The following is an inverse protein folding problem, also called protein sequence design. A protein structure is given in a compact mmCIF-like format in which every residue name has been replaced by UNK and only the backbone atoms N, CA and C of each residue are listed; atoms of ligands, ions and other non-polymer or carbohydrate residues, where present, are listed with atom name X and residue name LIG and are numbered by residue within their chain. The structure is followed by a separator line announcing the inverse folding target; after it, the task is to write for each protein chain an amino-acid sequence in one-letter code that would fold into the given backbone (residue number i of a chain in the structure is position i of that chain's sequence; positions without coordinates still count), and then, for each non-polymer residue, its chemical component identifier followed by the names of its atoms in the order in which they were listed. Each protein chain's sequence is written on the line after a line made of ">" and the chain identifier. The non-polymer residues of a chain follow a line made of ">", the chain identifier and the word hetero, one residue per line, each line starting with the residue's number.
data_IF_233388395256
#
_entry.id   IF_233388395256
#
_cell.length_a   1.000
_cell.length_b   1.000
_cell.length_c   1.000
_cell.angle_alpha   90.00
_cell.angle_beta   90.00
_cell.angle_gamma   90.00
#
_symmetry.space_group_name_H-M   'P 1'
#
loop_
_entity.id
_entity.type
_entity.pdbx_description
1 polymer ?
#
# COMPACT_ATOMS: atom_id res chain seq x y z
N UNK A 1 36.01 13.32 -0.70
CA UNK A 1 35.98 13.61 -1.98
C UNK A 1 35.52 14.91 -2.82
N UNK A 2 36.27 15.42 -4.12
CA UNK A 2 35.19 16.13 -4.33
C UNK A 2 33.93 15.45 -4.86
N UNK A 3 32.51 16.09 -5.11
CA UNK A 3 31.59 16.10 -5.68
C UNK A 3 31.44 15.86 -7.21
N UNK A 4 30.74 15.28 -7.54
CA UNK A 4 30.68 14.99 -9.39
C UNK A 4 30.89 16.23 -9.59
N UNK A 5 30.31 17.15 -9.39
CA UNK A 5 30.22 18.61 -9.57
C UNK A 5 31.35 19.42 -9.58
N UNK A 6 32.23 19.15 -8.41
CA UNK A 6 33.33 20.13 -7.83
C UNK A 6 34.02 21.01 -9.00
N UNK A 7 33.86 21.89 -8.94
CA UNK A 7 34.85 22.77 -9.80
C UNK A 7 35.55 23.67 -8.85
N UNK A 8 36.12 23.04 -7.58
CA UNK A 8 37.25 23.73 -6.64
C UNK A 8 36.77 24.62 -5.89
N UNK A 9 35.51 25.07 -5.66
CA UNK A 9 34.67 25.71 -4.71
C UNK A 9 33.90 24.79 -3.45
N UNK A 10 34.47 24.98 -2.29
CA UNK A 10 33.80 24.53 -1.38
C UNK A 10 32.37 25.12 -1.06
N UNK A 11 31.28 24.35 -0.71
CA UNK A 11 30.07 24.83 -0.57
C UNK A 11 30.43 25.06 1.38
N UNK A 12 29.37 26.28 1.61
CA UNK A 12 29.51 26.44 3.51
C UNK A 12 28.38 24.96 3.60
N UNK A 13 29.26 24.78 4.94
CA UNK A 13 29.16 23.23 5.50
C UNK A 13 27.30 23.35 6.00
N UNK A 14 26.83 24.72 6.18
CA UNK A 14 25.59 25.37 6.52
C UNK A 14 24.70 24.91 5.37
N UNK A 15 24.81 25.39 4.35
CA UNK A 15 24.35 25.02 2.78
C UNK A 15 24.44 23.66 2.28
N UNK A 16 24.97 23.08 2.34
CA UNK A 16 25.36 21.54 2.50
C UNK A 16 24.57 20.88 3.59
N UNK A 17 24.37 20.76 4.44
CA UNK A 17 23.30 20.32 5.76
C UNK A 17 22.14 20.64 5.56
N UNK A 18 21.63 21.95 4.54
CA UNK A 18 20.49 22.53 4.64
C UNK A 18 20.01 21.71 3.29
N UNK A 19 21.04 21.61 2.23
CA UNK A 19 20.54 20.69 1.03
C UNK A 19 20.17 19.10 1.13
N UNK A 20 21.54 18.58 1.42
CA UNK A 20 21.11 17.22 1.68
C UNK A 20 20.35 16.98 2.70
N UNK A 21 20.02 17.73 3.89
CA UNK A 21 18.96 17.35 4.50
C UNK A 21 19.07 16.29 5.28
N UNK A 22 17.83 15.09 4.90
CA UNK A 22 17.75 13.82 5.00
C UNK A 22 17.54 13.10 4.55
N UNK A 23 18.05 13.19 3.27
CA UNK A 23 18.01 12.69 1.65
C UNK A 23 19.09 11.72 1.83
N UNK A 24 20.15 11.35 2.47
CA UNK A 24 20.95 10.50 2.81
C UNK A 24 20.68 9.39 3.62
N UNK A 25 19.33 9.46 4.33
CA UNK A 25 18.48 8.40 4.71
C UNK A 25 17.59 7.91 4.40
N UNK A 26 17.03 8.75 3.47
CA UNK A 26 15.87 8.06 2.51
C UNK A 26 15.94 7.71 1.61
N UNK A 27 17.71 7.87 0.90
CA UNK A 27 17.95 7.27 -0.11
C UNK A 27 18.98 5.34 0.12
N UNK A 28 18.62 5.41 1.43
CA UNK A 28 19.80 4.17 1.61
C UNK A 28 18.00 2.88 1.45
N UNK A 29 16.24 3.40 1.18
CA UNK A 29 15.36 2.96 0.99
C UNK A 29 15.65 2.87 -0.63
N UNK A 30 16.61 3.11 -1.36
CA UNK A 30 16.12 2.77 -3.22
C UNK A 30 17.96 2.50 -2.94
N UNK A 31 18.18 1.88 -2.30
CA UNK A 31 20.26 1.25 -2.66
C UNK A 31 19.65 0.03 -3.64
N UNK A 32 19.25 -0.76 -3.58
CA UNK A 32 18.58 -2.00 -4.01
C UNK A 32 18.29 -1.47 -5.58
N UNK A 33 17.57 -0.72 -5.34
CA UNK A 33 16.54 0.09 -6.59
C UNK A 33 17.85 0.60 -7.49
N UNK A 34 18.82 1.24 -7.21
CA UNK A 34 19.78 1.61 -7.94
C UNK A 34 20.58 0.74 -8.55
N UNK A 35 21.45 -0.31 -7.72
CA UNK A 35 21.77 -1.49 -8.20
C UNK A 35 21.51 -1.96 -9.24
N UNK A 36 19.84 -2.46 -8.90
CA UNK A 36 19.27 -3.21 -10.26
C UNK A 36 19.37 -1.87 -11.80
N UNK A 37 18.82 -0.80 -11.68
CA UNK A 37 18.94 0.09 -12.69
C UNK A 37 20.18 0.24 -12.86
N UNK A 38 21.62 0.17 -12.46
CA UNK A 38 22.51 0.53 -12.76
C UNK A 38 22.84 -0.97 -13.42
N UNK A 39 22.76 -2.20 -13.28
CA UNK A 39 22.64 -3.53 -13.67
C UNK A 39 22.33 -3.26 -15.39
N UNK A 40 21.32 -2.64 -15.39
CA UNK A 40 20.26 -2.89 -16.47
C UNK A 40 21.12 -1.81 -17.86
N UNK A 41 21.24 -0.69 -16.97
CA UNK A 41 21.83 0.47 -17.81
C UNK A 41 23.33 0.03 -18.49
N UNK A 42 24.09 -0.42 -17.97
CA UNK A 42 25.65 -0.93 -17.85
C UNK A 42 25.39 -2.25 -19.32
N UNK A 43 24.16 -2.75 -19.07
CA UNK A 43 24.33 -3.95 -20.32
C UNK A 43 23.85 -3.56 -21.32
N UNK A 44 22.86 -2.38 -21.48
CA UNK A 44 22.62 -1.33 -22.21
C UNK A 44 24.07 -0.79 -22.92
N UNK A 45 25.11 -0.57 -21.91
CA UNK A 45 25.91 0.31 -22.68
C UNK A 45 26.75 -0.52 -23.72
N UNK A 46 27.00 -2.05 -22.98
CA UNK A 46 27.60 -2.96 -23.71
C UNK A 46 27.46 -2.85 -24.93
N UNK A 47 25.92 -3.09 -25.31
CA UNK A 47 25.34 -3.65 -26.26
C UNK A 47 25.37 -2.16 -27.60
N UNK A 48 25.62 -1.30 -27.30
CA UNK A 48 26.01 0.39 -27.97
C UNK A 48 26.98 0.63 -28.04
N UNK A 49 28.62 -0.33 -27.49
CA UNK A 49 29.67 0.08 -28.10
C UNK A 49 30.66 0.81 -26.56
N UNK A 50 29.88 1.19 -25.41
CA UNK A 50 30.90 1.89 -24.91
C UNK A 50 31.06 1.08 -23.58
N UNK A 51 30.97 0.02 -23.53
CA UNK A 51 31.43 -1.00 -22.49
C UNK A 51 32.58 -2.33 -23.31
N UNK A 52 32.91 -3.05 -23.29
CA UNK A 52 33.51 -3.96 -23.96
C UNK A 52 32.60 -4.97 -22.90
N UNK A 53 32.47 -6.11 -23.29
CA UNK A 53 32.13 -7.51 -22.52
C UNK A 53 33.27 -8.05 -21.81
N UNK A 54 34.16 -7.30 -21.15
CA UNK A 54 34.64 -8.01 -20.19
C UNK A 54 34.70 -6.92 -19.24
N UNK A 55 34.49 -5.64 -19.53
CA UNK A 55 34.15 -4.95 -18.88
C UNK A 55 32.23 -4.63 -17.39
N UNK A 56 31.93 -4.89 -18.47
CA UNK A 56 30.40 -5.64 -18.26
C UNK A 56 30.82 -6.67 -17.36
N UNK A 57 31.20 -7.57 -17.53
CA UNK A 57 31.42 -9.26 -16.52
C UNK A 57 31.91 -8.38 -15.19
N UNK A 58 33.18 -7.44 -14.99
CA UNK A 58 33.61 -6.85 -14.16
C UNK A 58 32.63 -6.32 -13.01
N UNK A 59 31.90 -5.02 -13.79
CA UNK A 59 31.12 -4.35 -12.95
C UNK A 59 29.62 -4.87 -12.54
N UNK A 60 29.09 -6.20 -13.74
CA UNK A 60 28.02 -6.77 -12.71
C UNK A 60 28.44 -7.75 -11.81
N UNK A 61 29.83 -7.96 -11.63
CA UNK A 61 29.96 -8.87 -10.55
C UNK A 61 30.00 -7.46 -9.62
N UNK A 62 31.18 -6.51 -9.39
CA UNK A 62 31.28 -5.69 -8.35
C UNK A 62 29.31 -5.32 -7.96
N UNK A 63 28.36 -5.37 -8.77
CA UNK A 63 27.35 -4.22 -8.71
C UNK A 63 26.46 -5.52 -7.62
N UNK A 64 26.70 -6.88 -8.24
CA UNK A 64 25.94 -7.64 -7.15
C UNK A 64 26.65 -8.40 -5.56
N UNK A 65 27.63 -7.76 -6.11
CA UNK A 65 28.78 -7.99 -4.67
C UNK A 65 27.90 -6.54 -3.65
N UNK A 66 27.59 -5.28 -4.16
CA UNK A 66 27.40 -3.90 -3.63
C UNK A 66 25.78 -4.69 -2.65
N UNK A 67 25.24 -5.22 -3.59
CA UNK A 67 23.23 -5.57 -3.72
C UNK A 67 23.43 -6.62 -2.54
N UNK A 68 24.92 -7.57 -1.87
CA UNK A 68 24.68 -8.29 -1.04
C UNK A 68 24.88 -7.42 0.20
N UNK A 69 25.63 -6.99 0.08
CA UNK A 69 25.79 -5.83 1.41
C UNK A 69 25.25 -5.24 1.88
N UNK A 70 24.17 -4.18 0.73
CA UNK A 70 23.22 -3.94 0.90
C UNK A 70 21.88 -4.68 1.59
N UNK A 71 21.67 -6.24 1.19
CA UNK A 71 21.15 -7.11 1.19
C UNK A 71 21.31 -7.58 3.51
N UNK A 72 22.26 -7.36 3.72
CA UNK A 72 23.03 -7.60 4.64
C UNK A 72 22.83 -6.35 6.14
N UNK A 73 22.62 -5.08 5.28
CA UNK A 73 22.54 -4.04 5.70
C UNK A 73 23.70 -3.60 6.35
N UNK A 74 24.77 -3.87 5.31
CA UNK A 74 26.13 -3.00 5.87
C UNK A 74 26.43 -1.78 4.78
N UNK A 75 25.50 -1.86 3.80
CA UNK A 75 25.87 -0.72 3.24
C UNK A 75 25.40 1.03 3.99
N UNK A 76 26.15 1.65 3.48
CA UNK A 76 26.31 2.93 3.99
C UNK A 76 26.59 4.28 3.00
N UNK A 77 25.75 5.67 2.76
CA UNK A 77 25.87 6.28 2.45
C UNK A 77 27.70 7.30 3.16
N UNK A 78 28.23 7.36 3.03
CA UNK A 78 29.67 8.04 3.38
C UNK A 78 30.03 9.63 3.75
N UNK A 79 29.95 9.80 4.89
CA UNK A 79 29.80 11.41 5.18
C UNK A 79 30.66 11.97 3.88
N UNK A 80 30.59 12.84 3.31
CA UNK A 80 30.49 13.99 2.69
C UNK A 80 30.26 13.38 0.89
N UNK A 81 29.67 12.07 1.15
CA UNK A 81 29.33 12.07 -0.65
C UNK A 81 27.39 12.38 0.10
N UNK A 82 27.10 12.77 -1.00
CA UNK A 82 25.67 13.40 -1.69
C UNK A 82 24.65 12.23 -1.39
N UNK A 83 24.36 11.38 -2.17
CA UNK A 83 23.29 10.31 -2.72
C UNK A 83 24.10 8.46 -2.48
N UNK A 84 22.83 7.67 -3.17
CA UNK A 84 23.11 6.63 -2.96
C UNK A 84 23.92 6.58 -4.24
N UNK A 85 23.55 7.34 -5.68
CA UNK A 85 24.66 7.25 -7.07
C UNK A 85 25.34 7.42 -6.51
N UNK A 86 26.25 8.44 -5.90
CA UNK A 86 27.56 8.50 -5.56
C UNK A 86 28.36 7.80 -5.26
N UNK A 87 27.76 6.88 -3.62
CA UNK A 87 27.85 5.78 -3.10
C UNK A 87 28.49 4.54 -3.82
N UNK A 88 27.61 4.30 -4.48
CA UNK A 88 27.66 3.39 -5.74
C UNK A 88 28.88 3.52 -6.71
N UNK A 89 28.97 4.61 -7.00
CA UNK A 89 29.50 4.54 -8.23
C UNK A 89 31.37 4.88 -7.41
N UNK A 90 31.51 5.47 -6.71
CA UNK A 90 32.30 5.73 -5.49
C UNK A 90 32.86 4.28 -5.00
N UNK A 91 32.49 3.19 -4.65
CA UNK A 91 32.54 2.05 -4.27
C UNK A 91 32.73 1.46 -5.88
N UNK A 92 32.34 1.27 -6.82
CA UNK A 92 33.15 0.72 -8.13
C UNK A 92 34.13 1.41 -8.78
N UNK A 93 34.64 2.64 -8.41
CA UNK A 93 36.07 3.15 -8.41
C UNK A 93 36.53 2.83 -7.68
N UNK A 94 36.58 2.68 -6.13
CA UNK A 94 37.72 2.27 -5.38
C UNK A 94 37.95 0.70 -5.71
N UNK A 95 37.14 0.11 -6.37
CA UNK A 95 37.42 -1.87 -6.74
C UNK A 95 37.94 -1.88 -7.98
N UNK A 96 37.43 -1.12 -9.32
CA UNK A 96 37.35 -1.11 -10.61
C UNK A 96 38.59 -0.02 -11.23
N UNK A 97 38.84 0.78 -10.09
CA UNK A 97 39.31 2.34 -11.15
C UNK A 97 38.69 3.12 -11.98
N UNK A 98 39.49 3.65 -12.99
CA UNK A 98 38.13 4.29 -13.86
C UNK A 98 37.41 3.50 -14.59
N UNK A 99 37.19 2.35 -14.91
CA UNK A 99 36.18 1.68 -15.24
C UNK A 99 35.25 1.60 -14.20
N UNK A 100 34.89 1.71 -13.30
CA UNK A 100 33.66 2.74 -12.05
C UNK A 100 32.98 3.40 -12.71
N UNK A 101 33.69 4.51 -13.03
CA UNK A 101 33.08 5.73 -13.47
C UNK A 101 32.42 5.42 -14.80
N UNK A 102 32.45 4.94 -15.81
CA UNK A 102 32.16 4.51 -17.11
C UNK A 102 30.41 4.33 -16.94
N UNK A 103 29.96 3.93 -15.46
CA UNK A 103 28.74 3.79 -15.51
C UNK A 103 27.91 4.38 -15.07
N UNK A 104 28.48 5.79 -15.33
CA UNK A 104 27.76 7.30 -15.80
C UNK A 104 27.29 7.69 -17.16
N UNK A 105 27.84 7.14 -17.62
CA UNK A 105 28.16 7.23 -19.67
C UNK A 105 26.51 7.76 -19.56
N UNK A 106 25.80 7.98 -20.52
CA UNK A 106 24.31 8.31 -20.94
C UNK A 106 23.58 8.52 -20.02
N UNK A 107 23.54 8.59 -18.77
CA UNK A 107 22.45 8.90 -17.64
C UNK A 107 22.69 10.12 -17.18
N UNK A 108 21.60 10.75 -16.58
CA UNK A 108 22.07 11.72 -15.28
C UNK A 108 21.40 11.44 -13.54
N UNK A 109 21.70 11.60 -12.58
CA UNK A 109 21.11 11.86 -11.67
C UNK A 109 19.65 11.53 -11.34
N UNK A 110 18.84 12.24 -12.36
CA UNK A 110 17.89 12.82 -12.79
C UNK A 110 16.87 11.61 -13.19
N UNK A 111 17.15 10.96 -14.49
CA UNK A 111 17.04 9.42 -14.49
C UNK A 111 17.25 8.45 -13.45
N UNK A 112 18.00 8.45 -13.02
CA UNK A 112 18.70 7.30 -12.01
C UNK A 112 17.87 7.23 -10.62
N UNK A 113 17.29 8.42 -10.51
CA UNK A 113 15.99 8.46 -9.11
C UNK A 113 15.25 8.23 -9.85
N UNK A 114 14.66 8.30 -10.80
CA UNK A 114 13.29 8.62 -11.29
C UNK A 114 12.68 6.44 -11.70
N UNK A 115 14.30 5.69 -12.13
CA UNK A 115 13.86 4.31 -12.07
C UNK A 115 14.24 3.55 -10.72
N UNK A 116 15.03 4.22 -10.15
CA UNK A 116 15.27 3.75 -8.18
C UNK A 116 13.99 3.97 -7.51
N UNK A 117 13.42 4.93 -7.87
CA UNK A 117 12.08 5.18 -6.82
C UNK A 117 10.67 4.15 -7.79
N UNK A 118 10.41 3.79 -9.10
CA UNK A 118 9.65 3.13 -9.91
C UNK A 118 10.07 1.29 -9.37
N UNK A 119 11.02 1.34 -9.28
CA UNK A 119 11.36 0.03 -8.51
C UNK A 119 11.10 -0.11 -7.39
N UNK A 120 11.45 0.97 -6.72
CA UNK A 120 11.12 0.43 -5.13
C UNK A 120 9.38 0.35 -5.00
N UNK A 121 8.91 1.41 -5.48
CA UNK A 121 7.33 1.41 -5.58
C UNK A 121 6.75 0.37 -6.18
N UNK A 122 6.99 -0.08 -7.02
CA UNK A 122 6.69 -1.49 -8.05
C UNK A 122 7.02 -2.81 -6.31
N UNK A 123 7.66 -2.51 -5.61
CA UNK A 123 7.97 -3.41 -5.42
C UNK A 123 6.91 -3.42 -3.88
N UNK A 124 7.01 -2.30 -3.37
CA UNK A 124 6.07 -2.24 -2.33
C UNK A 124 4.70 -2.20 -2.26
N UNK A 125 4.27 -1.86 -3.60
CA UNK A 125 2.85 -1.90 -4.20
C UNK A 125 2.67 -3.31 -4.44
N UNK A 126 3.57 -4.08 -4.55
CA UNK A 126 3.11 -5.95 -4.27
C UNK A 126 2.97 -6.46 -3.01
N UNK A 127 4.15 -5.68 -2.23
CA UNK A 127 4.38 -6.27 -0.82
C UNK A 127 2.51 -6.09 -0.42
N UNK A 128 2.26 -4.30 -0.62
CA UNK A 128 0.97 -3.88 -0.14
C UNK A 128 -0.48 -5.08 -0.40
N UNK A 129 -0.18 -4.93 -1.79
CA UNK A 129 -1.27 -6.19 -2.52
C UNK A 129 -1.70 -7.04 -1.56
N UNK A 130 -0.21 -8.43 -1.16
CA UNK A 130 -0.11 -8.89 -0.61
C UNK A 130 -1.17 -8.89 0.28
N UNK A 131 -0.40 -8.24 1.29
CA UNK A 131 -1.15 -8.19 2.34
C UNK A 131 -2.42 -7.55 2.66
N UNK A 132 -2.85 -6.63 1.79
CA UNK A 132 -4.28 -6.49 1.16
C UNK A 132 -5.14 -7.79 0.84
N UNK A 133 -4.69 -8.49 0.31
CA UNK A 133 -4.98 -9.49 -0.25
C UNK A 133 -5.50 -10.74 0.98
N UNK A 134 -4.18 -10.42 2.44
CA UNK A 134 -3.97 -11.54 3.05
C UNK A 134 -5.51 -10.96 4.23
N UNK A 135 -5.71 -9.75 4.18
CA UNK A 135 -6.27 -9.49 5.45
C UNK A 135 -7.90 -9.74 4.56
N UNK A 136 -8.05 -9.49 3.19
CA UNK A 136 -9.33 -9.89 2.87
C UNK A 136 -9.79 -11.48 2.31
N UNK A 137 -8.93 -12.15 2.78
CA UNK A 137 -8.94 -13.74 3.10
C UNK A 137 -9.27 -13.91 4.15
N UNK A 138 -8.41 -13.48 5.26
CA UNK A 138 -9.43 -13.55 6.79
C UNK A 138 -11.04 -12.79 6.97
N UNK A 139 -11.09 -11.93 6.62
CA UNK A 139 -12.13 -11.25 6.28
C UNK A 139 -13.38 -12.03 5.83
N UNK A 140 -13.44 -12.57 4.73
CA UNK A 140 -13.75 -13.81 4.29
C UNK A 140 -14.30 -15.31 4.75
N UNK A 141 -13.25 -15.09 5.27
CA UNK A 141 -12.98 -16.82 6.52
C UNK A 141 -14.03 -16.49 7.26
N UNK A 142 -14.05 -15.04 8.13
CA UNK A 142 -14.52 -14.46 9.30
C UNK A 142 -15.87 -14.14 8.71
N UNK A 143 -16.46 -13.37 7.35
CA UNK A 143 -18.13 -13.41 7.08
C UNK A 143 -18.24 -14.85 6.73
N UNK A 144 -17.75 -15.74 6.64
CA UNK A 144 -18.26 -17.39 6.62
C UNK A 144 -18.64 -17.73 7.84
N UNK A 145 -17.76 -17.93 8.60
CA UNK A 145 -17.99 -18.64 9.58
C UNK A 145 -19.05 -17.57 10.76
N UNK A 146 -18.96 -16.69 10.87
CA UNK A 146 -19.90 -16.02 11.73
C UNK A 146 -21.20 -15.82 10.65
N UNK A 147 -21.75 -15.70 9.61
CA UNK A 147 -22.60 -15.85 8.49
C UNK A 147 -24.55 -15.88 9.04
N UNK A 148 -24.02 -16.95 10.17
CA UNK A 148 -25.63 -17.11 10.71
C UNK A 148 -26.04 -16.41 12.50
N UNK A 149 -24.55 -15.83 12.66
CA UNK A 149 -24.46 -15.14 13.91
C UNK A 149 -25.13 -13.36 13.94
N UNK A 150 -26.51 -12.99 14.24
CA UNK A 150 -26.98 -12.13 14.20
C UNK A 150 -26.19 -10.85 15.26
N UNK A 151 -26.41 -9.69 14.87
CA UNK A 151 -25.88 -8.58 15.15
C UNK A 151 -26.54 -7.43 14.82
N UNK A 152 -27.07 -6.64 15.94
CA UNK A 152 -28.00 -5.29 16.01
C UNK A 152 -27.47 -4.60 14.61
N UNK A 153 -28.20 -4.07 13.62
CA UNK A 153 -27.67 -2.92 12.36
C UNK A 153 -28.22 -1.50 13.38
N UNK A 154 -27.35 -0.59 12.92
CA UNK A 154 -27.47 1.30 13.15
C UNK A 154 -27.75 1.57 11.99
N UNK A 155 -28.33 2.78 12.32
CA UNK A 155 -28.14 3.59 11.43
C UNK A 155 -28.38 4.88 12.53
N UNK A 156 -27.98 6.13 12.54
CA UNK A 156 -28.00 7.55 12.82
C UNK A 156 -27.37 6.99 14.45
N UNK A 157 -26.40 6.08 14.66
CA UNK A 157 -26.64 5.32 15.95
C UNK A 157 -27.38 4.85 16.94
N UNK A 158 -28.75 4.64 15.84
CA UNK A 158 -29.83 4.04 16.82
C UNK A 158 -29.87 2.45 16.50
N UNK A 159 -30.32 1.73 16.97
CA UNK A 159 -30.76 0.23 16.88
C UNK A 159 -31.72 0.95 15.62
N UNK A 160 -31.33 -0.45 14.35
CA UNK A 160 -32.68 0.16 12.93
C UNK A 160 -32.83 -1.36 12.86
N UNK A 161 -32.27 -2.33 12.57
CA UNK A 161 -32.64 -3.48 11.76
C UNK A 161 -31.82 -4.72 12.19
N UNK A 162 -31.90 -5.73 12.21
CA UNK A 162 -31.42 -7.02 12.45
C UNK A 162 -29.73 -7.13 11.26
N UNK A 163 -28.69 -7.25 11.44
CA UNK A 163 -27.50 -7.87 10.75
C UNK A 163 -26.93 -9.02 11.32
N UNK A 164 -25.62 -9.52 10.60
CA UNK A 164 -25.10 -10.38 10.83
C UNK A 164 -23.64 -9.89 10.76
N UNK A 165 -22.73 -10.77 12.04
CA UNK A 165 -20.98 -10.67 11.81
C UNK A 165 -20.97 -11.26 10.80
N UNK A 166 -21.47 -11.91 10.08
CA UNK A 166 -21.13 -12.60 8.39
C UNK A 166 -21.13 -11.22 7.94
N UNK A 167 -22.19 -10.22 7.72
CA UNK A 167 -22.53 -9.23 7.08
C UNK A 167 -21.52 -8.05 7.16
N UNK A 168 -21.14 -8.08 8.30
CA UNK A 168 -19.89 -7.06 8.95
C UNK A 168 -18.58 -7.35 8.23
N UNK A 169 -18.42 -8.45 8.41
CA UNK A 169 -16.96 -8.91 8.13
C UNK A 169 -16.83 -8.83 6.36
N UNK A 170 -17.59 -9.55 6.01
CA UNK A 170 -18.10 -9.54 3.99
C UNK A 170 -18.26 -7.90 3.80
N UNK A 171 -18.23 -6.65 4.47
CA UNK A 171 -18.75 -5.81 3.85
C UNK A 171 -17.14 -4.93 3.75
N UNK A 172 -16.27 -5.36 5.05
CA UNK A 172 -14.97 -4.39 4.85
C UNK A 172 -14.08 -5.97 3.79
N UNK A 173 -14.59 -6.59 3.88
CA UNK A 173 -13.42 -7.58 2.52
C UNK A 173 -14.08 -7.27 1.03
N UNK A 174 -15.44 -6.65 0.84
CA UNK A 174 -15.91 -5.82 -0.11
C UNK A 174 -15.24 -4.90 -0.90
N UNK A 175 -15.04 -3.90 0.21
CA UNK A 175 -14.52 -2.35 0.12
C UNK A 175 -12.60 -2.88 0.09
N UNK A 176 -12.09 -3.87 0.26
CA UNK A 176 -10.71 -4.05 0.08
C UNK A 176 -10.33 -4.60 -1.89
N UNK A 177 -11.51 -4.83 -2.41
CA UNK A 177 -11.48 -5.40 -3.83
C UNK A 177 -11.48 -3.93 -4.16
N UNK A 178 -12.10 -2.95 -4.23
CA UNK A 178 -12.17 -1.38 -4.33
C UNK A 178 -10.87 -1.11 -4.34
N UNK A 179 -10.25 -1.17 -3.45
CA UNK A 179 -8.93 -0.68 -2.96
C UNK A 179 -8.05 -1.13 -3.63
N UNK A 180 -8.17 -2.66 -3.78
CA UNK A 180 -6.96 -3.52 -4.77
C UNK A 180 -7.54 -3.25 -6.23
N UNK A 181 -8.60 -2.54 -6.66
CA UNK A 181 -8.48 -2.43 -8.05
C UNK A 181 -8.00 -0.89 -7.89
N UNK A 182 -7.99 0.24 -7.09
CA UNK A 182 -6.97 1.08 -7.45
C UNK A 182 -5.58 1.08 -6.57
N UNK A 183 -4.92 0.22 -6.00
CA UNK A 183 -3.47 -0.70 -6.32
C UNK A 183 -3.14 -1.20 -7.47
N UNK A 184 -3.74 -1.50 -8.21
CA UNK A 184 -3.85 -2.16 -9.43
C UNK A 184 -3.31 -0.66 -10.53
N UNK A 185 -4.78 -0.02 -10.70
CA UNK A 185 -4.33 1.05 -11.22
C UNK A 185 -2.64 2.13 -10.61
N UNK A 186 -2.64 2.14 -9.76
CA UNK A 186 -1.33 2.56 -9.20
C UNK A 186 -0.24 1.77 -10.00
N UNK A 187 -0.04 0.21 -9.96
CA UNK A 187 0.78 -0.30 -10.19
C UNK A 187 1.40 0.10 -11.45
N UNK A 188 0.42 0.10 -12.29
CA UNK A 188 0.40 -0.20 -13.92
C UNK A 188 0.64 1.30 -14.25
N UNK A 189 0.64 2.14 -13.85
CA UNK A 189 1.30 3.60 -13.81
C UNK A 189 2.78 3.91 -13.46
N UNK A 190 3.22 3.08 -12.28
CA UNK A 190 4.29 3.24 -11.73
C UNK A 190 5.28 2.41 -13.06
N UNK A 191 4.75 1.18 -12.96
CA UNK A 191 5.42 -0.03 -13.88
C UNK A 191 5.51 0.38 -14.83
N UNK A 192 6.54 1.40 -15.89
CA UNK A 192 6.70 2.18 -16.81
C UNK A 192 8.11 2.56 -16.52
N UNK A 193 9.45 2.30 -17.64
CA UNK A 193 10.78 2.70 -17.74
C UNK A 193 10.67 4.29 -17.67
N UNK A 194 11.45 5.06 -17.01
CA UNK A 194 12.10 6.01 -17.30
C UNK A 194 13.30 6.39 -17.51
N UNK A 195 14.36 5.32 -17.23
CA UNK A 195 15.90 5.15 -17.49
C UNK A 195 16.32 5.53 -18.94
N UNK A 196 17.02 6.18 -19.52
CA UNK A 196 17.44 6.95 -20.49
C UNK A 196 16.72 8.21 -20.60
N UNK A 197 15.96 8.21 -19.82
CA UNK A 197 15.50 10.10 -20.09
C UNK A 197 16.70 11.06 -20.12
N UNK A 198 18.08 10.73 -19.42
CA UNK A 198 18.73 11.46 -18.85
C UNK A 198 18.39 12.81 -18.04
N UNK A 199 18.74 13.80 -18.01
CA UNK A 199 18.39 15.20 -17.28
C UNK A 199 16.84 15.76 -18.08
N UNK A 200 16.47 15.03 -18.74
CA UNK A 200 14.73 14.98 -19.18
C UNK A 200 14.82 15.49 -20.57
N UNK A 201 16.13 15.77 -21.01
CA UNK A 201 16.36 16.04 -22.63
C UNK A 201 16.76 14.83 -23.61
N UNK A 202 16.75 13.79 -23.23
CA UNK A 202 17.55 12.57 -23.86
C UNK A 202 19.07 13.10 -23.88
N UNK A 203 19.85 11.67 -24.79
CA UNK A 203 21.12 11.69 -24.96
C UNK A 203 21.29 11.87 -26.75
N UNK A 204 22.52 12.58 -27.00
CA UNK A 204 23.18 11.56 -28.38
C UNK A 204 23.49 10.55 -28.02
N UNK A 205 23.79 9.85 -27.17
CA UNK A 205 24.20 8.17 -27.17
C UNK A 205 23.01 7.56 -27.76
N UNK A 206 23.75 6.37 -28.74
CA UNK A 206 22.51 5.97 -29.11
C UNK A 206 21.57 5.16 -27.71
N UNK A 207 21.09 5.80 -26.57
CA UNK A 207 20.83 4.20 -25.50
C UNK A 207 19.28 3.49 -26.20
N UNK A 208 19.55 2.53 -25.97
CA UNK A 208 18.50 1.34 -26.00
C UNK A 208 17.77 1.18 -25.03
N UNK A 209 16.29 2.28 -24.74
CA UNK A 209 15.55 2.10 -23.95
C UNK A 209 15.07 0.89 -24.00
N UNK A 210 14.59 0.63 -24.63
CA UNK A 210 13.57 -0.97 -24.95
C UNK A 210 14.44 -1.83 -24.09
N UNK A 211 15.55 -2.22 -24.53
CA UNK A 211 16.48 -3.59 -23.97
C UNK A 211 16.72 -2.76 -22.27
N UNK A 212 16.68 -1.83 -21.61
CA UNK A 212 16.74 -1.35 -20.20
C UNK A 212 15.00 -1.51 -19.84
N UNK A 213 13.97 -1.73 -20.38
CA UNK A 213 13.08 -1.68 -19.80
C UNK A 213 12.61 -3.39 -19.86
N UNK A 214 12.92 -3.87 -20.72
CA UNK A 214 13.17 -5.26 -20.97
C UNK A 214 13.78 -6.00 -19.45
N UNK A 215 14.86 -5.68 -19.46
CA UNK A 215 15.93 -6.27 -18.24
C UNK A 215 15.34 -6.14 -17.21
N UNK A 216 14.53 -4.72 -16.62
CA UNK A 216 13.92 -4.58 -15.57
C UNK A 216 12.57 -4.76 -15.45
N UNK A 217 11.89 -5.28 -16.40
CA UNK A 217 10.76 -6.24 -16.50
C UNK A 217 9.56 -5.18 -16.12
N UNK A 218 9.99 -3.96 -16.80
CA UNK A 218 8.64 -2.83 -16.88
C UNK A 218 7.73 -3.34 -17.88
N UNK A 219 6.75 -2.77 -17.91
CA UNK A 219 5.45 -3.30 -19.11
C UNK A 219 6.08 -2.15 -20.39
N UNK A 220 6.15 -1.10 -20.18
CA UNK A 220 6.40 -0.22 -21.15
C UNK A 220 7.41 1.04 -20.30
N UNK A 221 7.80 1.81 -21.22
CA UNK A 221 8.78 3.09 -21.02
C UNK A 221 7.53 4.60 -21.07
N UNK A 222 8.52 5.33 -20.24
CA UNK A 222 7.94 6.64 -20.34
C UNK A 222 8.32 7.24 -21.76
N UNK A 223 7.65 6.88 -22.69
CA UNK A 223 7.96 7.30 -24.03
C UNK A 223 8.64 8.93 -24.17
N UNK A 224 8.15 10.09 -23.99
CA UNK A 224 8.73 11.15 -24.02
C UNK A 224 9.56 11.82 -22.57
N UNK A 225 10.88 12.18 -23.05
CA UNK A 225 11.58 12.23 -22.05
C UNK A 225 11.68 13.49 -21.00
N UNK A 226 10.84 14.34 -21.51
CA UNK A 226 10.32 15.58 -20.42
C UNK A 226 9.16 14.84 -19.60
N UNK A 227 8.09 14.23 -20.45
CA UNK A 227 7.26 13.35 -19.51
C UNK A 227 7.93 12.61 -18.20
N UNK A 228 8.91 11.62 -18.96
CA UNK A 228 9.50 11.02 -17.61
C UNK A 228 10.01 11.89 -16.77
N UNK A 229 10.41 12.97 -16.70
CA UNK A 229 10.76 13.97 -15.53
C UNK A 229 9.62 14.26 -14.64
N UNK A 230 8.59 14.95 -15.89
CA UNK A 230 7.15 15.63 -15.29
C UNK A 230 6.61 14.68 -14.42
N UNK A 231 6.89 13.09 -14.95
CA UNK A 231 6.42 12.59 -13.91
C UNK A 231 6.84 12.30 -11.93
N UNK A 232 7.87 12.87 -12.14
CA UNK A 232 7.83 12.79 -10.60
C UNK A 232 7.20 13.35 -9.82
N UNK A 233 7.02 13.09 -8.40
CA UNK A 233 5.77 13.84 -7.56
C UNK A 233 4.59 13.05 -8.01
N UNK A 234 3.99 13.19 -9.64
CA UNK A 234 2.89 12.83 -10.20
C UNK A 234 2.58 11.14 -9.85
N UNK A 235 3.80 10.53 -10.12
CA UNK A 235 3.64 8.86 -9.82
C UNK A 235 3.60 8.91 -8.55
N UNK A 236 4.19 9.77 -7.49
CA UNK A 236 3.83 9.13 -5.63
C UNK A 236 2.86 9.93 -5.33
N UNK A 237 2.25 10.73 -5.71
CA UNK A 237 1.06 11.31 -5.74
C UNK A 237 -0.14 10.32 -6.24
N UNK A 238 0.03 10.18 -7.12
CA UNK A 238 -1.26 8.75 -7.70
C UNK A 238 -0.92 7.79 -6.85
N UNK A 239 0.17 6.88 -6.04
CA UNK A 239 0.21 5.95 -5.60
C UNK A 239 -0.37 6.24 -4.38
N UNK A 240 -0.14 7.25 -3.36
CA UNK A 240 -0.02 7.37 -2.09
C UNK A 240 -1.59 7.98 -1.84
N UNK A 241 -2.60 8.58 -3.25
CA UNK A 241 -4.15 8.29 -3.20
C UNK A 241 -4.74 6.85 -3.17
N UNK A 242 -3.75 5.75 -3.61
CA UNK A 242 -4.56 3.91 -3.46
C UNK A 242 -3.98 3.71 -2.31
N UNK A 243 -2.47 4.55 -1.43
CA UNK A 243 -2.80 3.92 0.02
C UNK A 243 -3.45 4.34 0.74
N UNK A 244 -4.15 5.91 0.54
CA UNK A 244 -4.84 6.51 1.54
C UNK A 244 -5.97 5.92 1.34
N UNK A 245 -6.73 4.96 0.55
CA UNK A 245 -7.61 4.14 0.21
C UNK A 245 -7.67 3.41 0.84
N UNK A 246 -6.61 2.14 0.51
CA UNK A 246 -6.78 0.89 1.88
C UNK A 246 -6.69 1.98 3.36
N UNK A 247 -5.83 2.62 3.62
CA UNK A 247 -5.85 3.38 5.10
C UNK A 247 -7.55 3.77 5.60
N UNK A 248 -7.93 4.27 4.47
CA UNK A 248 -9.51 4.91 4.73
C UNK A 248 -10.17 3.44 5.13
N UNK A 249 -9.96 2.38 4.51
CA UNK A 249 -10.87 0.79 4.82
C UNK A 249 -10.49 0.59 6.37
N UNK A 250 -9.05 0.60 6.37
CA UNK A 250 -8.72 0.58 7.68
C UNK A 250 -9.06 0.75 8.77
N UNK A 251 -9.03 2.55 8.99
CA UNK A 251 -9.02 3.21 9.71
C UNK A 251 -10.67 3.54 9.80
N UNK A 252 -12.06 2.84 9.38
CA UNK A 252 -13.10 2.48 9.24
C UNK A 252 -13.19 1.09 10.43
N UNK A 253 -12.80 0.41 9.75
CA UNK A 253 -12.63 -0.99 10.63
C UNK A 253 -11.65 -0.95 11.98
N UNK A 254 -10.83 -0.35 12.26
CA UNK A 254 -9.85 -0.27 13.67
C UNK A 254 -11.31 0.95 14.75
N UNK A 255 -11.88 1.95 13.83
CA UNK A 255 -12.91 2.62 14.97
C UNK A 255 -14.33 1.26 15.05
N UNK A 256 -14.74 0.86 14.38
CA UNK A 256 -16.36 -0.51 14.38
C UNK A 256 -15.69 -1.35 15.50
N UNK A 257 -14.34 -1.56 15.32
CA UNK A 257 -13.73 -2.44 16.06
C UNK A 257 -13.53 -1.99 17.71
N UNK A 258 -12.96 -1.01 17.70
CA UNK A 258 -12.71 -0.37 19.12
C UNK A 258 -14.23 0.32 19.07
N UNK A 259 -15.41 0.61 18.82
CA UNK A 259 -16.40 0.78 18.98
C UNK A 259 -17.14 -0.95 19.74
N UNK A 260 -17.37 -1.83 19.45
CA UNK A 260 -17.92 -2.72 19.18
C UNK A 260 -17.08 -3.92 20.57
N UNK A 261 -15.93 -3.72 20.76
CA UNK A 261 -15.56 -3.60 21.80
C UNK A 261 -15.52 -3.28 23.08
N UNK A 262 -16.48 -1.93 22.85
CA UNK A 262 -16.35 -1.11 23.99
C UNK A 262 -17.35 -1.78 24.84
N UNK A 263 -17.67 -1.26 26.15
CA UNK A 263 -18.09 -1.95 27.45
C UNK A 263 -19.47 -1.84 27.19
N UNK A 264 -20.27 -0.65 26.29
CA UNK A 264 -21.44 -0.52 26.01
C UNK A 264 -22.32 -1.86 25.16
N UNK A 265 -21.70 -1.36 24.16
CA UNK A 265 -21.87 -2.42 22.94
C UNK A 265 -21.72 -3.91 22.78
N UNK A 266 -20.11 -4.14 23.14
CA UNK A 266 -20.02 -5.46 24.01
C UNK A 266 -20.28 -6.66 22.15
N UNK A 267 -19.84 -6.07 21.62
CA UNK A 267 -20.46 -7.28 20.45
C UNK A 267 -19.30 -7.68 19.82
N UNK A 268 -18.21 -7.38 19.77
CA UNK A 268 -16.30 -7.88 20.01
C UNK A 268 -15.81 -8.13 20.88
N UNK A 269 -14.97 -9.13 21.28
CA UNK A 269 -13.86 -9.40 22.59
C UNK A 269 -12.47 -9.29 21.51
N UNK A 270 -11.52 -8.79 22.02
CA UNK A 270 -9.91 -8.77 21.66
C UNK A 270 -9.28 -9.52 22.43
N UNK A 271 -8.89 -10.10 21.89
CA UNK A 271 -7.88 -11.37 22.43
C UNK A 271 -7.01 -10.43 23.86
N UNK A 272 -6.80 -11.49 24.95
CA UNK A 272 -6.28 -10.33 26.06
C UNK A 272 -4.77 -9.76 25.80
N UNK A 273 -4.20 -10.58 24.83
CA UNK A 273 -2.23 -10.66 24.29
C UNK A 273 -2.76 -9.27 22.72
N UNK A 274 -3.78 -9.04 22.77
CA UNK A 274 -4.18 -7.41 21.78
C UNK A 274 -4.69 -6.54 22.44
N UNK A 275 -4.69 -6.78 24.17
CA UNK A 275 -4.96 -5.20 24.52
C UNK A 275 -4.24 -5.00 25.79
N UNK A 276 -4.15 -3.73 26.19
CA UNK A 276 -2.85 -3.17 27.04
C UNK A 276 -4.03 -3.13 28.29
N UNK A 277 -3.30 -3.06 29.32
CA UNK A 277 -3.84 -2.71 30.55
C UNK A 277 -3.93 -1.53 31.17
N UNK A 278 -4.44 -1.01 32.46
CA UNK A 278 -4.23 -0.03 32.82
C UNK A 278 -3.36 -0.06 34.19
N UNK A 279 -2.59 0.85 34.52
CA UNK A 279 -1.66 1.13 35.97
C UNK A 279 -2.47 1.37 37.50
N UNK A 280 -3.89 1.60 37.08
CA UNK A 280 -4.75 1.75 38.16
C UNK A 280 -5.79 1.25 38.01
N UNK A 281 -6.50 0.62 37.13
CA UNK A 281 -7.97 0.10 36.91
C UNK A 281 -7.36 -1.52 36.58
N UNK A 282 -7.36 -2.44 36.99
CA UNK A 282 -7.23 -3.94 36.85
C UNK A 282 -8.00 -4.42 36.26
N UNK A 283 -8.62 -4.35 35.77
CA UNK A 283 -10.48 -4.60 34.85
C UNK A 283 -10.26 -4.09 33.70
N UNK A 284 -9.64 -2.99 33.37
CA UNK A 284 -9.25 -2.00 32.39
C UNK A 284 -8.39 -2.60 30.86
N UNK A 285 -8.78 -3.11 29.96
CA UNK A 285 -8.30 -3.50 28.66
C UNK A 285 -8.72 -2.74 27.44
N UNK A 286 -7.21 -2.08 26.98
CA UNK A 286 -7.84 -1.11 25.99
C UNK A 286 -7.19 -1.32 24.81
N UNK A 287 -8.48 -1.15 23.37
CA UNK A 287 -7.83 -1.54 21.85
C UNK A 287 -6.80 -0.85 21.40
N UNK A 288 -5.39 -0.04 22.46
CA UNK A 288 -4.47 0.43 21.57
C UNK A 288 -4.09 0.07 20.37
N UNK A 289 -4.17 -1.26 19.76
CA UNK A 289 -3.41 -1.53 18.40
C UNK A 289 -4.47 -0.81 17.37
N UNK A 290 -6.00 -1.14 17.72
CA UNK A 290 -6.79 -0.86 16.89
C UNK A 290 -7.14 0.93 16.86
N UNK A 291 -6.94 1.60 17.84
CA UNK A 291 -6.73 3.19 18.22
C UNK A 291 -5.37 3.72 17.11
N UNK A 292 -4.22 2.91 17.89
CA UNK A 292 -2.90 3.36 17.07
C UNK A 292 -3.07 2.54 15.06
N UNK A 293 -3.86 1.58 15.14
CA UNK A 293 -4.06 2.00 13.58
C UNK A 293 -4.99 2.89 13.14
N UNK A 294 -6.15 3.22 13.48
CA UNK A 294 -6.99 4.49 13.48
C UNK A 294 -5.77 5.64 13.12
N UNK A 295 -5.23 5.97 13.96
CA UNK A 295 -4.21 7.10 13.80
C UNK A 295 -3.23 7.10 12.94
N UNK A 296 -2.44 6.02 12.89
CA UNK A 296 -1.68 5.66 11.23
C UNK A 296 -2.55 6.13 10.01
N UNK A 297 -3.23 5.63 10.24
CA UNK A 297 -4.13 5.37 8.52
C UNK A 297 -4.79 7.12 8.43
N UNK A 298 -5.33 7.40 9.08
CA UNK A 298 -5.90 8.89 9.08
C UNK A 298 -4.53 9.88 8.58
N UNK A 299 -3.61 10.02 9.22
CA UNK A 299 -1.93 10.22 8.93
C UNK A 299 -1.52 9.90 7.25
N UNK A 300 -2.15 8.71 7.01
CA UNK A 300 -1.42 8.43 5.66
C UNK A 300 -2.73 8.85 4.70
N UNK A 301 -4.16 8.90 4.86
CA UNK A 301 -5.09 9.54 4.02
C UNK A 301 -4.27 11.31 3.91
N UNK A 302 -3.51 11.58 4.63
CA UNK A 302 -3.30 13.21 4.44
C UNK A 302 -2.07 13.16 3.36
N UNK A 303 -1.39 11.64 3.02
CA UNK A 303 -0.08 11.95 2.31
C UNK A 303 -0.37 12.80 1.04
N UNK A 304 -1.40 12.19 -0.13
CA UNK A 304 -1.32 12.61 -1.34
C UNK A 304 -1.39 14.33 -1.19
N UNK A 305 -2.10 14.95 -0.25
CA UNK A 305 -2.51 16.41 -0.13
C UNK A 305 -0.79 16.84 0.29
N UNK A 306 -0.15 16.37 1.04
CA UNK A 306 1.21 16.93 1.10
C UNK A 306 2.09 16.49 0.00
N UNK A 307 1.68 15.35 -0.82
CA UNK A 307 2.77 15.52 -1.88
C UNK A 307 2.29 16.56 -3.07
N UNK A 308 1.18 17.45 -3.10
CA UNK A 308 0.70 17.95 -3.93
C UNK A 308 0.80 19.57 -3.87
N UNK A 309 1.23 19.45 -2.77
CA UNK A 309 1.52 20.95 -2.10
C UNK A 309 3.21 21.12 -2.10
N UNK A 310 3.88 20.25 -2.43
CA UNK A 310 5.60 19.75 -2.31
C UNK A 310 5.95 20.23 -4.20
N UNK A 311 4.86 19.55 -4.98
CA UNK A 311 4.65 19.88 -6.55
C UNK A 311 3.95 20.88 -6.57
N UNK A 312 3.29 22.03 -6.12
CA UNK A 312 2.54 22.80 -6.46
C UNK A 312 3.72 24.15 -7.14
N UNK A 313 3.73 24.91 -8.35
CA UNK A 313 4.34 25.76 -9.20
C UNK A 313 5.29 25.34 -9.54
N UNK A 314 5.82 24.02 -9.65
CA UNK A 314 6.72 23.62 -10.76
C UNK A 314 6.47 23.54 -11.97
N UNK A 315 7.60 24.02 -12.96
CA UNK A 315 7.17 23.93 -14.42
C UNK A 315 7.77 22.53 -14.89
N UNK A 316 8.11 22.20 -15.99
CA UNK A 316 8.31 21.27 -16.30
C UNK A 316 9.80 21.12 -15.79
N UNK A 317 10.13 19.90 -16.21
CA UNK A 317 11.62 19.62 -15.84
C UNK A 317 12.11 18.91 -14.56
N UNK A 318 13.25 18.92 -13.93
CA UNK A 318 14.01 18.45 -12.47
C UNK A 318 14.32 19.79 -11.59
N UNK A 319 13.35 19.72 -10.38
CA UNK A 319 13.51 20.59 -9.33
C UNK A 319 13.30 19.94 -7.94
N UNK A 320 14.48 20.65 -6.96
CA UNK A 320 14.69 19.89 -6.23
C UNK A 320 13.98 19.74 -4.76
N UNK A 321 13.09 20.62 -5.41
CA UNK A 321 11.91 20.42 -4.27
C UNK A 321 11.31 19.03 -4.28
N UNK A 322 11.43 18.31 -5.52
CA UNK A 322 10.78 16.44 -5.38
C UNK A 322 11.67 15.99 -4.33
N UNK A 323 12.95 16.23 -3.93
CA UNK A 323 13.56 15.42 -2.99
C UNK A 323 12.83 15.69 -1.45
N UNK A 324 12.48 16.37 -1.11
CA UNK A 324 11.30 16.32 -0.23
C UNK A 324 10.47 15.04 -0.05
N UNK A 325 9.80 14.70 -1.29
CA UNK A 325 8.65 13.81 -1.30
C UNK A 325 9.30 12.80 -0.53
N UNK A 326 10.29 12.38 -1.06
CA UNK A 326 11.38 10.73 -0.27
C UNK A 326 11.01 10.78 1.25
N UNK A 327 10.50 11.85 1.81
CA UNK A 327 10.91 12.11 3.27
C UNK A 327 9.42 11.18 3.69
N UNK A 328 8.38 11.49 3.16
CA UNK A 328 6.95 11.34 3.60
C UNK A 328 6.40 10.30 2.73
N UNK A 329 7.02 9.81 1.52
CA UNK A 329 6.15 9.13 0.62
C UNK A 329 7.17 7.48 0.67
N UNK A 330 8.39 7.26 1.18
CA UNK A 330 9.33 6.31 1.01
C UNK A 330 8.89 5.33 2.19
N UNK A 331 8.73 6.73 3.60
CA UNK A 331 8.70 5.58 4.78
C UNK A 331 6.95 4.77 5.40
N UNK A 332 5.98 5.59 4.08
CA UNK A 332 4.81 5.01 4.40
C UNK A 332 4.13 3.92 4.13
N UNK A 333 4.53 3.42 3.13
CA UNK A 333 4.19 1.46 2.85
C UNK A 333 4.49 0.87 4.22
N UNK A 334 5.72 0.74 4.87
CA UNK A 334 6.21 -0.29 5.66
C UNK A 334 4.94 0.16 7.38
N UNK A 335 4.67 1.73 7.27
CA UNK A 335 3.60 2.41 7.98
C UNK A 335 2.26 1.20 7.87
N UNK A 336 1.90 1.63 6.65
CA UNK A 336 0.92 0.48 6.07
C UNK A 336 1.10 -0.42 6.28
N UNK A 337 1.77 -1.59 5.81
CA UNK A 337 2.06 -2.39 5.69
C UNK A 337 2.01 -2.79 7.37
N UNK A 338 2.06 -2.45 8.52
CA UNK A 338 2.54 -2.91 9.89
C UNK A 338 0.48 -2.36 10.64
N UNK A 339 0.03 -1.83 9.62
CA UNK A 339 -1.33 -1.92 10.05
C UNK A 339 -2.40 -2.86 9.49
N UNK A 340 -2.04 -3.08 8.32
CA UNK A 340 -2.83 -4.33 7.81
C UNK A 340 -2.01 -6.06 8.43
N UNK A 341 -1.13 -5.99 8.84
CA UNK A 341 -0.66 -7.03 9.54
C UNK A 341 -1.15 -7.26 10.85
N UNK A 342 -1.48 -6.11 11.40
CA UNK A 342 -1.69 -6.05 13.01
C UNK A 342 -3.83 -6.43 12.80
N UNK A 343 -3.61 -5.75 11.62
CA UNK A 343 -5.41 -5.90 11.61
C UNK A 343 -5.66 -7.67 11.36
N UNK A 344 -4.89 -8.01 9.86
CA UNK A 344 -5.19 -9.26 10.01
C UNK A 344 -5.01 -10.51 11.34
N UNK A 345 -3.63 -10.02 11.82
CA UNK A 345 -3.46 -10.54 13.24
C UNK A 345 -4.87 -10.94 14.32
N UNK A 346 -5.63 -9.52 14.29
CA UNK A 346 -6.40 -9.66 15.65
C UNK A 346 -7.90 -9.78 14.45
N UNK A 347 -7.83 -10.13 13.56
CA UNK A 347 -9.66 -10.32 12.93
C UNK A 347 -8.87 -11.95 13.00
N UNK A 348 -7.99 -12.67 12.78
CA UNK A 348 -8.00 -14.32 12.76
C UNK A 348 -8.28 -14.68 14.21
N UNK A 349 -8.41 -14.04 15.21
CA UNK A 349 -8.59 -14.21 16.26
C UNK A 349 -9.85 -13.23 17.85
N UNK A 350 -10.23 -12.64 16.77
CA UNK A 350 -11.04 -11.96 17.14
C UNK A 350 -12.40 -12.17 17.53
N UNK A 351 -13.20 -12.59 18.68
CA UNK A 351 -14.26 -13.34 19.59
C UNK A 351 -15.49 -12.57 19.43
N UNK A 352 -16.96 -12.85 18.47
CA UNK A 352 -17.59 -12.48 17.92
C UNK A 352 -19.38 -12.64 19.30
N UNK A 353 -19.79 -12.25 20.38
CA UNK A 353 -20.70 -12.31 21.08
C UNK A 353 -22.00 -12.80 20.20
N UNK A 354 -22.10 -14.23 20.79
CA UNK A 354 -23.49 -14.74 19.64
C UNK A 354 -24.46 -14.66 20.65
N UNK A 355 -24.13 -14.09 22.20
CA UNK A 355 -25.40 -14.01 22.72
C UNK A 355 -25.99 -12.79 22.73
N UNK A 356 -25.59 -11.75 22.22
CA UNK A 356 -25.86 -10.34 22.41
C UNK A 356 -27.48 -9.99 21.93
N UNK A 357 -28.23 -10.82 21.05
CA UNK A 357 -29.45 -10.50 20.88
C UNK A 357 -30.19 -11.06 22.21
N UNK A 358 -30.04 -11.81 23.27
CA UNK A 358 -30.53 -12.64 24.16
C UNK A 358 -30.84 -10.65 25.31
N UNK A 359 -30.20 -9.94 25.00
CA UNK A 359 -30.68 -8.39 25.75
C UNK A 359 -31.84 -8.13 25.20
N UNK A 360 -32.95 -7.37 25.89
CA UNK A 360 -34.70 -6.98 25.17
C UNK A 360 -34.18 -5.77 24.71
N UNK A 361 -33.00 -4.71 25.22
CA UNK A 361 -33.16 -3.49 24.24
C UNK A 361 -33.15 -4.11 22.78
N UNK A 362 -32.81 -4.86 22.30
CA UNK A 362 -32.21 -5.38 20.83
C UNK A 362 -34.02 -6.01 20.51
N UNK A 363 -35.00 -6.03 20.94
CA UNK A 363 -36.24 -6.61 20.32
C UNK A 363 -36.89 -5.88 19.43
N UNK A 364 -36.50 -4.41 19.82
CA UNK A 364 -37.63 -3.77 18.38
C UNK A 364 -36.92 -3.78 17.37
N UNK A 365 -35.83 -4.00 17.09
CA UNK A 365 -34.91 -4.10 16.01
C UNK A 365 -35.98 -5.09 14.70
N UNK A 366 -36.49 -6.16 15.20
CA UNK A 366 -37.33 -7.47 14.77
C UNK A 366 -38.56 -6.17 14.24
N UNK A 367 -38.63 -5.07 14.58
CA UNK A 367 -40.40 -4.35 14.21
C UNK A 367 -40.85 -4.79 12.53
N UNK A 368 -39.66 -4.27 11.91
CA UNK A 368 -39.52 -4.42 10.19
C UNK A 368 -39.80 -5.93 9.54
N UNK A 369 -39.64 -6.90 10.16
CA UNK A 369 -39.62 -8.31 9.70
C UNK A 369 -40.69 -8.54 10.08
N UNK A 370 -42.06 -8.04 10.92
CA UNK A 370 -43.19 -8.13 11.33
C UNK A 370 -44.10 -7.81 10.32
N UNK A 371 -43.60 -6.51 10.53
CA UNK A 371 -44.31 -5.80 9.05
C UNK A 371 -44.59 -6.77 8.03
N UNK A 372 -43.32 -6.84 7.33
CA UNK A 372 -42.88 -7.43 6.40
C UNK A 372 -43.71 -8.67 6.45
N UNK A 373 -43.54 -9.98 7.32
CA UNK A 373 -44.57 -10.62 7.54
C UNK A 373 -45.74 -10.39 7.24
N UNK A 374 -46.51 -9.85 7.69
CA UNK A 374 -47.66 -9.33 8.03
C UNK A 374 -48.09 -8.63 6.40
N UNK A 375 -47.51 -8.28 5.96
CA UNK A 375 -47.52 -7.48 4.43
C UNK A 375 -47.37 -8.80 3.38
N UNK A 376 -46.60 -9.77 3.14
CA UNK A 376 -46.64 -11.10 2.60
C UNK A 376 -47.43 -12.02 2.77
N UNK A 377 -48.22 -12.17 4.34
CA UNK A 377 -49.62 -12.01 4.66
C UNK A 377 -50.91 -11.71 3.95
N UNK A 378 -50.72 -10.90 2.95
CA UNK A 378 -52.11 -10.04 2.63
C UNK A 378 -52.39 -8.79 3.01
N UNK A 379 -52.07 -8.31 4.25
CA UNK A 379 -52.36 -7.34 4.54
C UNK A 379 -51.42 -5.89 4.07
N UNK A 380 -52.25 -4.92 4.07
CA UNK A 380 -51.49 -3.44 3.12
C UNK A 380 -49.72 -2.83 3.73
N UNK A 381 -49.04 -3.08 3.67
CA UNK A 381 -47.65 -2.24 3.71
C UNK A 381 -48.07 -1.43 5.34
N UNK A 382 -48.84 -0.26 4.83
CA UNK A 382 -49.16 0.72 5.69
C UNK A 382 -49.58 0.55 6.70
N UNK A 383 -50.91 -0.61 6.60
CA UNK A 383 -51.56 -1.05 7.90
C UNK A 383 -50.81 -2.03 8.53
N UNK A 384 -50.31 -2.75 7.87
CA UNK A 384 -49.00 -3.64 8.53
C UNK A 384 -47.93 -2.73 9.62
N UNK A 385 -47.73 -1.76 9.17
CA UNK A 385 -47.42 -1.07 9.67
C UNK A 385 -47.37 -0.27 10.93
N UNK A 386 -48.52 0.12 10.93
CA UNK A 386 -49.68 0.96 11.85
C UNK A 386 -49.88 0.05 12.87
N UNK A 387 -50.36 -1.10 12.84
CA UNK A 387 -50.22 -2.11 13.57
C UNK A 387 -49.43 -2.54 14.53
N UNK A 388 -47.95 -2.88 14.00
CA UNK A 388 -47.22 -3.21 14.47
C UNK A 388 -46.67 -1.82 15.19
N UNK A 389 -46.51 -0.59 15.04
CA UNK A 389 -46.49 0.36 15.70
C UNK A 389 -47.46 0.24 16.79
N UNK A 390 -48.52 0.32 17.17
CA UNK A 390 -49.77 0.37 17.65
C UNK A 390 -48.98 -0.93 19.11
N UNK A 391 -49.14 -2.12 18.74
CA UNK A 391 -48.75 -3.33 19.47
C UNK A 391 -47.26 -2.57 19.99
N UNK A 392 -46.18 -2.07 19.65
CA UNK A 392 -45.17 -1.60 20.36
C UNK A 392 -45.59 -0.42 21.27
N UNK A 393 -46.21 0.47 21.06
CA UNK A 393 -46.88 1.31 21.99
C UNK A 393 -47.46 0.77 22.97
N UNK A 394 -47.98 -0.37 22.79
CA UNK A 394 -49.17 -0.66 23.89
C UNK A 394 -47.95 -2.11 24.96
N UNK A 395 -47.30 -2.24 24.55
CA UNK A 395 -46.14 -3.03 25.02
C UNK A 395 -46.59 -4.70 24.93
N UNK A 396 -46.75 -4.52 23.63
CA UNK A 396 -47.62 -6.16 23.07
C UNK A 396 -46.67 -6.47 21.95
N UNK A 397 -45.71 -5.99 21.99
CA UNK A 397 -44.69 -6.48 20.89
C UNK A 397 -44.20 -7.42 21.25
N UNK A 398 -43.73 -8.94 20.54
CA UNK A 398 -43.32 -9.72 20.57
C UNK A 398 -42.49 -9.97 19.46
N UNK A 399 -40.96 -9.98 19.87
CA UNK A 399 -40.25 -10.11 18.46
C UNK A 399 -39.97 -11.81 18.30
N UNK A 400 -40.32 -11.87 16.62
CA UNK A 400 -39.74 -13.31 16.35
C UNK A 400 -38.34 -13.01 15.76
N UNK A 401 -37.56 -14.03 16.34
CA UNK A 401 -35.70 -13.30 16.28
C UNK A 401 -35.27 -14.14 15.07
N UNK A 402 -36.15 -14.58 14.21
CA UNK A 402 -35.76 -14.97 13.16
C UNK A 402 -35.63 -14.47 11.70
N UNK A 403 -34.42 -14.66 10.84
CA UNK A 403 -34.48 -13.59 9.54
C UNK A 403 -34.15 -14.65 8.36
N UNK A 404 -35.14 -14.31 7.35
CA UNK A 404 -35.09 -15.15 6.33
C UNK A 404 -35.20 -14.09 4.66
N UNK A 405 -33.93 -13.72 4.74
CA UNK A 405 -33.50 -12.71 4.02
C UNK A 405 -32.72 -13.72 2.35
N UNK A 406 -33.36 -13.88 1.44
CA UNK A 406 -32.69 -14.85 0.33
C UNK A 406 -32.10 -13.81 -1.13
N UNK A 407 -32.61 -12.82 -1.19
CA UNK A 407 -32.01 -12.08 -2.17
C UNK A 407 -30.51 -11.86 -1.91
N UNK A 408 -29.63 -11.55 -3.06
CA UNK A 408 -27.76 -11.33 -3.02
C UNK A 408 -27.56 -9.92 -1.75
N UNK A 409 -26.49 -10.64 -1.14
CA UNK A 409 -25.93 -9.55 -0.37
C UNK A 409 -26.19 -9.43 0.79
N UNK A 410 -27.39 -9.95 1.49
CA UNK A 410 -27.93 -9.74 2.69
C UNK A 410 -27.96 -11.25 3.31
N UNK A 411 -28.64 -10.93 4.43
CA UNK A 411 -28.36 -12.59 5.87
C UNK A 411 -28.94 -13.20 4.98
N UNK A 412 -28.34 -14.43 4.71
CA UNK A 412 -28.76 -15.93 4.49
C UNK A 412 -27.54 -16.45 3.28
N UNK A 413 -27.38 -14.83 2.15
CA UNK A 413 -26.99 -14.67 0.93
C UNK A 413 -25.80 -14.01 0.74
N UNK A 414 -24.75 -14.30 1.63
CA UNK A 414 -23.99 -13.26 1.42
C UNK A 414 -22.62 -12.70 0.22
N UNK A 415 -23.20 -13.41 -0.79
CA UNK A 415 -21.99 -13.73 -1.80
C UNK A 415 -20.29 -12.97 -2.06
N UNK A 416 -20.31 -13.93 -0.84
CA UNK A 416 -19.01 -14.59 -0.77
C UNK A 416 -18.20 -14.95 -1.89
N UNK A 417 -18.74 -15.88 -2.93
CA UNK A 417 -18.20 -16.40 -3.78
C UNK A 417 -17.78 -15.23 -4.86
N UNK A 418 -18.90 -14.45 -5.26
CA UNK A 418 -19.03 -13.35 -5.75
C UNK A 418 -18.00 -12.28 -5.63
N UNK A 419 -17.82 -11.79 -4.64
CA UNK A 419 -16.76 -10.66 -3.77
C UNK A 419 -15.28 -11.63 -4.37
N UNK A 420 -15.39 -12.86 -3.91
CA UNK A 420 -13.99 -13.66 -4.10
C UNK A 420 -13.55 -13.24 -5.51
N UNK A 421 -14.51 -13.90 -6.67
CA UNK A 421 -14.11 -13.94 -7.97
C UNK A 421 -13.67 -12.47 -8.35
N UNK A 422 -14.37 -11.42 -7.99
CA UNK A 422 -13.86 -9.61 -8.13
C UNK A 422 -12.65 -9.62 -7.64
N UNK A 423 -12.09 -9.94 -6.39
CA UNK A 423 -11.20 -10.14 -6.29
C UNK A 423 -9.35 -11.15 -6.96
N UNK A 424 -10.12 -12.07 -6.95
CA UNK A 424 -9.25 -13.06 -7.66
C UNK A 424 -9.55 -12.50 -8.90
N UNK A 425 -9.91 -11.82 -10.11
CA UNK A 425 -9.99 -10.95 -10.96
C UNK A 425 -8.98 -9.66 -11.31
N UNK A 426 -9.03 -9.12 -10.20
CA UNK A 426 -8.25 -7.94 -9.94
C UNK A 426 -6.56 -7.89 -9.36
N UNK A 427 -6.69 -9.34 -8.49
CA UNK A 427 -5.20 -9.79 -8.12
C UNK A 427 -4.53 -10.55 -9.68
N UNK A 428 -4.97 -11.27 -10.65
CA UNK A 428 -4.15 -11.84 -11.50
C UNK A 428 -4.30 -10.72 -12.38
N UNK A 429 -4.69 -9.59 -12.90
CA UNK A 429 -4.36 -8.40 -13.04
C UNK A 429 -3.09 -7.59 -13.14
N UNK A 430 -2.40 -7.80 -11.95
CA UNK A 430 -0.98 -7.10 -11.23
C UNK A 430 0.08 -7.96 -12.54
N UNK A 431 0.19 -9.24 -12.71
CA UNK A 431 1.05 -9.94 -13.40
C UNK A 431 2.65 -9.75 -12.52
N UNK A 432 2.61 -9.46 -10.90
CA UNK A 432 4.01 -9.60 -10.36
C UNK A 432 5.37 -9.93 -10.92
N UNK A 433 4.95 -11.75 -11.77
CA UNK A 433 5.73 -12.77 -11.84
C UNK A 433 6.61 -12.20 -13.21
N UNK A 434 6.59 -11.32 -14.19
CA UNK A 434 7.48 -10.63 -15.25
C UNK A 434 8.45 -9.59 -14.17
N UNK A 435 7.76 -9.00 -13.21
CA UNK A 435 8.95 -7.88 -12.45
C UNK A 435 9.56 -9.25 -11.75
N UNK A 436 9.10 -9.99 -10.95
CA UNK A 436 9.98 -11.11 -10.28
C UNK A 436 11.38 -11.49 -11.04
N UNK A 437 10.77 -12.12 -11.91
CA UNK A 437 11.55 -12.92 -13.00
C UNK A 437 12.89 -12.22 -13.14
N UNK A 438 12.43 -10.95 -13.78
CA UNK A 438 13.58 -10.13 -14.51
C UNK A 438 14.42 -9.31 -13.04
N UNK A 439 13.89 -9.04 -12.20
CA UNK A 439 15.16 -9.10 -11.32
C UNK A 439 15.17 -9.91 -10.84
N UNK A 440 15.30 -11.15 -11.12
CA UNK A 440 16.04 -12.23 -10.21
C UNK A 440 17.29 -12.38 -10.89
N UNK A 441 16.95 -12.79 -12.09
CA UNK A 441 17.74 -12.79 -13.44
C UNK A 441 18.89 -11.46 -13.69
N UNK A 442 18.88 -10.80 -13.17
CA UNK A 442 19.92 -9.74 -12.67
C UNK A 442 20.69 -9.50 -11.98
N UNK A 443 20.01 -9.96 -10.82
CA UNK A 443 20.35 -10.58 -9.46
C UNK A 443 21.15 -11.83 -9.67
N UNK A 444 20.77 -12.81 -10.21
CA UNK A 444 21.73 -13.89 -10.65
C UNK A 444 22.62 -14.42 -11.42
N UNK A 445 22.19 -12.99 -12.88
CA UNK A 445 23.19 -13.17 -14.13
C UNK A 445 22.75 -14.60 -14.99
N UNK A 446 21.43 -15.14 -14.34
CA UNK A 446 20.99 -15.83 -15.25
C UNK A 446 20.61 -15.04 -16.68
N UNK A 447 21.05 -15.90 -17.52
CA UNK A 447 20.48 -14.69 -19.72
C UNK A 447 19.71 -15.20 -19.56
N UNK A 448 19.07 -14.14 -20.64
CA UNK A 448 17.50 -14.28 -20.93
C UNK A 448 17.35 -15.54 -22.00
N UNK A 449 17.05 -16.29 -21.98
CA UNK A 449 16.62 -17.47 -22.97
C UNK A 449 15.99 -17.61 -24.41
#
# INVERSE_FOLDING_TARGET
>A
MPKLWDKGFSTAQEIERFTVGRDRKMDLYLAESDVLGSMAHITMLESIGLLTASELTALLAELRAIREEILKGHFVIEEGVEDVHSQIELMLTRRLGDMGKKIHSGRSRNDQVLVDLKLFTRRQLQLVAQDVHTLFTELQAQSERYKQVLMPGYTHLQVAMPSSFGLWFGAYAESLVDDMMFLQAAFRMTNRNPLGSAAGYGSSFPLNRSMTTSLLGFDSMDYNVVYAQMGRGKMERNVAFALASVAGTLSKLAFDACLFNSQNFAFVKLPDECTTGSSIMPHKKNPDVFELTRAKCNKIQALPQQIMLIMNNLPSGYFRDLQIIKEVFLPCFQELRDCLAMATYIIQRIKVNEHILDDPRYDLMFSVEEVNRLATEGMPFRDAYKKVGMDIQAGQFKPRKEVHHTHEGSIGNLCTAEIKALMDEVWGGFHFERMEEAERKLATGETQS
#
